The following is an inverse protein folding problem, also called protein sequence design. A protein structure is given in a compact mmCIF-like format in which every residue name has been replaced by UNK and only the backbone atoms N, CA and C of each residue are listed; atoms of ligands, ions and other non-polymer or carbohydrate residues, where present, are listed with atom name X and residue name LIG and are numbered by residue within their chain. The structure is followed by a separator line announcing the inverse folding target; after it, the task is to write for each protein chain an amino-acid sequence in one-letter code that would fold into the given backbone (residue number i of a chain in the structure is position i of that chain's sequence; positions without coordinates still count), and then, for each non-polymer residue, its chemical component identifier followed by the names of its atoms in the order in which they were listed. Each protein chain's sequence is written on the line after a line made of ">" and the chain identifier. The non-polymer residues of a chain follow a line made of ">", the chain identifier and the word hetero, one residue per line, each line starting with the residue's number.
data_IF_005214871197
#
_entry.id   IF_005214871197
#
_cell.length_a   1.000
_cell.length_b   1.000
_cell.length_c   1.000
_cell.angle_alpha   90.00
_cell.angle_beta   90.00
_cell.angle_gamma   90.00
#
_symmetry.space_group_name_H-M   'P 1'
#
loop_
_entity.id
_entity.type
_entity.pdbx_description
1 polymer ?
#
# COMPACT_ATOMS: atom_id res chain seq x y z
N UNK A 1 -5.50 4.17 -8.08
CA UNK A 1 -6.14 4.35 -6.39
C UNK A 1 -7.92 4.09 -6.83
N UNK A 2 -8.82 4.93 -7.57
CA UNK A 2 -10.02 4.60 -8.15
C UNK A 2 -10.17 2.95 -8.26
N UNK A 3 -9.38 2.67 -9.18
CA UNK A 3 -9.20 0.93 -9.78
C UNK A 3 -8.61 0.30 -8.52
N UNK A 4 -7.84 0.28 -7.59
CA UNK A 4 -8.09 -0.37 -6.64
C UNK A 4 -8.74 -0.40 -5.70
N UNK A 5 -9.93 0.57 -5.47
CA UNK A 5 -10.56 0.33 -4.65
C UNK A 5 -12.00 -0.26 -5.38
N UNK A 6 -12.38 -0.18 -6.75
CA UNK A 6 -13.11 -0.78 -7.38
C UNK A 6 -12.83 -2.51 -7.48
N UNK A 7 -11.59 -2.68 -7.40
CA UNK A 7 -11.26 -4.37 -7.76
C UNK A 7 -11.07 -4.82 -6.44
N UNK A 8 -10.49 -4.05 -4.89
CA UNK A 8 -11.16 -4.52 -3.79
C UNK A 8 -12.74 -4.72 -3.21
N UNK A 9 -13.64 -3.75 -4.17
CA UNK A 9 -15.25 -4.11 -3.93
C UNK A 9 -15.71 -5.30 -4.91
N UNK A 10 -15.09 -5.81 -5.58
CA UNK A 10 -15.39 -6.69 -7.03
C UNK A 10 -14.76 -8.12 -6.54
N UNK A 11 -13.69 -8.41 -5.93
CA UNK A 11 -12.38 -9.41 -5.73
C UNK A 11 -12.30 -9.62 -4.36
N UNK A 12 -12.21 -10.98 -3.67
CA UNK A 12 -11.56 -11.35 -2.56
C UNK A 12 -10.23 -10.19 -2.05
N UNK A 13 -10.84 -9.22 -1.25
CA UNK A 13 -9.68 -8.20 -0.50
C UNK A 13 -8.55 -9.33 -0.24
N UNK A 14 -9.05 -10.12 0.62
CA UNK A 14 -7.45 -10.56 0.78
C UNK A 14 -6.63 -11.29 -0.77
N UNK A 15 -7.14 -12.04 -1.68
CA UNK A 15 -6.29 -12.22 -2.89
C UNK A 15 -5.59 -10.60 -3.39
N UNK A 16 -6.42 -9.86 -3.44
CA UNK A 16 -6.29 -8.33 -3.80
C UNK A 16 -5.04 -7.27 -3.19
N UNK A 17 -5.17 -7.83 -1.97
CA UNK A 17 -3.93 -7.84 -1.29
C UNK A 17 -2.87 -8.37 -0.75
N UNK A 18 -2.58 -9.74 -1.60
CA UNK A 18 -1.47 -10.61 -1.62
C UNK A 18 -0.63 -10.22 -2.53
N UNK A 19 -1.69 -10.34 -3.88
CA UNK A 19 -1.72 -9.86 -4.97
C UNK A 19 -0.58 -9.00 -5.40
N UNK A 20 -1.16 -7.98 -4.83
CA UNK A 20 -0.09 -6.42 -5.08
C UNK A 20 1.23 -6.48 -4.27
N UNK A 21 0.86 -7.06 -3.17
CA UNK A 21 2.01 -7.26 -2.49
C UNK A 21 3.61 -7.71 -3.01
N UNK A 22 2.84 -9.50 -3.98
CA UNK A 22 3.96 -10.29 -4.26
C UNK A 22 4.27 -9.42 -5.71
N UNK A 23 3.39 -8.68 -6.35
CA UNK A 23 3.65 -7.98 -7.60
C UNK A 23 4.98 -6.62 -7.12
N UNK A 24 4.39 -6.25 -6.30
CA UNK A 24 5.34 -4.77 -5.89
C UNK A 24 6.51 -5.60 -5.38
N UNK A 25 6.32 -6.39 -4.85
CA UNK A 25 8.31 -7.88 -4.37
C UNK A 25 9.09 -7.63 -5.27
N UNK A 26 8.03 -8.82 -6.32
CA UNK A 26 9.01 -8.91 -7.29
C UNK A 26 9.34 -7.54 -8.41
N UNK A 27 8.34 -6.26 -8.39
CA UNK A 27 8.93 -5.89 -9.19
C UNK A 27 10.45 -4.67 -8.68
N UNK A 28 9.96 -4.83 -7.55
CA UNK A 28 11.38 -4.73 -6.37
C UNK A 28 12.53 -4.83 -6.51
N UNK A 29 12.64 -6.34 -6.54
CA UNK A 29 13.62 -7.25 -6.92
C UNK A 29 13.62 -7.78 -8.22
N UNK A 30 13.61 -7.36 -8.93
CA UNK A 30 13.70 -7.13 -10.22
C UNK A 30 14.16 -5.32 -10.46
N UNK A 31 13.90 -4.54 -9.76
CA UNK A 31 14.56 -2.90 -9.59
C UNK A 31 16.21 -3.03 -9.44
N UNK A 32 16.78 -4.29 -8.59
CA UNK A 32 18.26 -4.59 -8.25
C UNK A 32 18.73 -5.18 -9.42
N UNK A 33 18.27 -5.39 -10.41
CA UNK A 33 19.10 -6.48 -11.86
C UNK A 33 18.76 -5.38 -12.48
N UNK A 34 18.42 -4.00 -12.94
CA UNK A 34 18.21 -2.91 -13.20
C UNK A 34 19.74 -2.53 -13.96
N UNK A 35 19.72 -3.01 -15.85
CA UNK A 35 21.22 -2.29 -16.30
C UNK A 35 21.19 -1.04 -16.87
N UNK A 36 19.74 -0.31 -16.81
CA UNK A 36 19.71 1.28 -17.13
C UNK A 36 18.95 2.03 -16.35
N UNK A 37 18.96 2.69 -16.69
CA UNK A 37 18.45 3.89 -16.00
C UNK A 37 16.53 3.91 -16.28
N UNK A 38 16.36 3.30 -17.93
CA UNK A 38 15.19 3.30 -18.39
C UNK A 38 14.19 2.12 -17.88
N UNK A 39 15.35 0.84 -17.36
CA UNK A 39 14.31 -0.10 -17.16
C UNK A 39 13.86 -0.08 -15.45
N UNK A 40 14.91 0.97 -15.18
CA UNK A 40 15.14 1.19 -13.51
C UNK A 40 13.80 2.15 -13.19
N UNK A 41 13.35 2.82 -14.08
CA UNK A 41 12.19 3.63 -14.04
C UNK A 41 10.86 3.00 -14.35
N UNK A 42 10.87 2.01 -15.57
CA UNK A 42 10.00 1.29 -16.09
C UNK A 42 9.51 0.36 -14.81
N UNK A 43 10.41 -0.34 -14.01
CA UNK A 43 10.41 -1.33 -12.61
C UNK A 43 9.75 -0.39 -11.73
N UNK A 44 10.35 0.71 -11.06
CA UNK A 44 9.60 1.50 -10.18
C UNK A 44 8.44 1.96 -10.82
N UNK A 45 8.09 2.68 -11.60
CA UNK A 45 6.96 3.31 -12.05
C UNK A 45 5.42 1.72 -12.07
N UNK A 46 6.09 0.79 -12.40
CA UNK A 46 5.44 -0.57 -12.70
C UNK A 46 4.96 -0.31 -10.51
N UNK A 47 5.95 -0.99 -10.25
CA UNK A 47 6.07 -1.39 -8.72
C UNK A 47 4.90 -0.58 -7.91
N UNK A 48 5.38 0.88 -8.16
CA UNK A 48 4.72 1.96 -7.22
C UNK A 48 3.24 1.97 -7.28
N UNK A 49 2.97 2.19 -9.53
CA UNK A 49 1.61 2.22 -9.50
C UNK A 49 0.88 1.05 -9.76
N UNK A 50 1.10 -0.35 -10.25
CA UNK A 50 0.37 -1.11 -10.00
C UNK A 50 0.11 -1.65 -8.51
N UNK A 51 1.57 -1.52 -7.62
CA UNK A 51 1.50 -2.19 -6.26
C UNK A 51 0.67 -1.32 -5.13
N UNK A 52 1.31 -0.36 -5.08
CA UNK A 52 0.93 0.64 -3.90
C UNK A 52 -1.02 1.07 -4.34
N UNK A 53 -1.40 1.37 -6.01
CA UNK A 53 -2.38 1.62 -5.76
C UNK A 53 -3.12 0.39 -5.35
N UNK A 54 -3.45 -0.90 -6.08
CA UNK A 54 -4.01 -1.54 -5.37
C UNK A 54 -4.41 -2.17 -3.85
N UNK A 55 -2.76 -2.17 -3.19
CA UNK A 55 -2.75 -2.11 -1.80
C UNK A 55 -3.64 -1.60 -0.71
N UNK A 56 -3.44 -0.16 -1.11
CA UNK A 56 -4.04 0.75 0.16
C UNK A 56 -5.22 0.66 -0.14
N UNK A 57 -6.46 0.60 -0.82
CA UNK A 57 -7.46 0.88 -0.65
C UNK A 57 -8.04 -0.42 -0.02
N UNK A 58 -7.63 -1.63 -0.71
CA UNK A 58 -8.20 -2.87 -0.16
C UNK A 58 -7.29 -3.43 1.47
N UNK A 59 -6.14 -2.73 1.53
CA UNK A 59 -5.67 -2.90 3.26
C UNK A 59 -6.48 -2.51 4.03
N UNK A 60 -6.77 -1.30 3.63
CA UNK A 60 -7.99 -0.43 5.00
C UNK A 60 -9.10 -0.51 4.89
N UNK A 61 -9.92 -1.66 3.71
CA UNK A 61 -11.24 -1.93 3.64
C UNK A 61 -10.89 -2.94 4.71
N UNK A 62 -9.93 -4.07 4.44
CA UNK A 62 -9.87 -5.19 5.16
C UNK A 62 -9.52 -5.04 6.29
N UNK A 63 -8.71 -4.46 7.08
CA UNK A 63 -8.25 -3.46 8.81
C UNK A 63 -9.63 -3.44 9.06
N UNK A 64 -10.36 -2.41 8.56
CA UNK A 64 -11.91 -1.72 8.91
C UNK A 64 -12.95 -2.93 9.03
N UNK A 65 -12.94 -3.99 8.55
CA UNK A 65 -14.03 -5.16 8.61
C UNK A 65 -13.29 -6.08 9.57
N UNK A 66 -12.28 -6.41 10.18
CA UNK A 66 -11.82 -7.03 10.77
C UNK A 66 -11.39 -6.62 12.17
N UNK A 67 -11.72 -5.17 12.51
CA UNK A 67 -12.30 -4.16 14.14
C UNK A 67 -13.25 -3.42 13.80
N UNK A 68 -14.15 -3.88 13.59
CA UNK A 68 -15.87 -2.69 13.64
C UNK A 68 -15.35 -2.18 14.95
N UNK A 69 -15.13 -2.23 15.96
CA UNK A 69 -15.53 -1.54 17.24
C UNK A 69 -14.35 -0.89 17.40
N UNK A 70 -13.01 -1.35 17.04
CA UNK A 70 -11.87 -1.08 17.53
C UNK A 70 -10.71 -0.26 16.44
N UNK A 71 -11.59 0.38 15.13
CA UNK A 71 -11.21 0.19 13.86
C UNK A 71 -10.41 1.79 14.03
N UNK A 72 -10.22 2.53 14.92
CA UNK A 72 -9.09 3.75 14.91
C UNK A 72 -7.94 3.53 15.47
N UNK A 73 -7.81 2.45 16.73
CA UNK A 73 -6.89 1.74 17.20
C UNK A 73 -5.98 1.14 16.12
N UNK A 74 -6.67 -0.23 15.62
CA UNK A 74 -6.14 -0.75 14.01
C UNK A 74 -5.52 0.11 13.38
N UNK A 75 -6.19 1.40 12.93
CA UNK A 75 -5.37 2.10 11.97
C UNK A 75 -4.50 3.20 12.38
N UNK A 76 -4.06 3.48 13.67
CA UNK A 76 -3.30 4.03 14.08
C UNK A 76 -1.88 2.67 14.51
N UNK A 77 -1.83 1.91 14.63
CA UNK A 77 -0.88 0.98 14.93
C UNK A 77 -0.33 0.18 13.41
N UNK A 78 -1.30 0.19 12.72
CA UNK A 78 -1.17 -0.06 11.11
C UNK A 78 -0.34 1.43 11.02
N UNK A 79 -0.57 2.82 10.69
CA UNK A 79 0.52 3.81 10.52
C UNK A 79 1.58 3.63 11.33
N UNK A 80 1.72 3.18 12.87
CA UNK A 80 2.89 3.73 13.21
C UNK A 80 3.69 2.58 12.73
N UNK A 81 3.33 1.37 12.52
CA UNK A 81 4.12 -0.03 11.80
C UNK A 81 4.46 0.66 9.96
N UNK A 82 3.71 1.40 9.63
CA UNK A 82 4.80 2.18 8.21
C UNK A 82 5.65 2.90 8.50
N UNK A 83 5.11 4.04 9.39
CA UNK A 83 6.28 4.71 9.78
C UNK A 83 7.67 4.25 10.33
N UNK A 84 7.60 2.92 11.19
CA UNK A 84 8.92 2.46 11.77
C UNK A 84 9.19 1.72 10.88
N UNK A 85 8.25 0.86 9.90
CA UNK A 85 9.30 0.25 8.16
C UNK A 85 9.76 1.07 8.07
N UNK A 86 9.46 2.30 7.70
CA UNK A 86 10.38 3.47 6.38
C UNK A 86 11.63 3.86 7.38
N UNK A 87 11.25 3.96 8.46
CA UNK A 87 12.60 4.52 8.98
C UNK A 87 13.67 2.98 9.30
N UNK A 88 13.49 2.19 9.21
CA UNK A 88 14.37 1.15 9.37
C UNK A 88 14.72 0.16 8.20
N UNK A 89 14.15 0.72 6.78
CA UNK A 89 14.19 0.33 5.65
C UNK A 89 14.99 1.55 5.01
N UNK A 90 14.89 2.69 5.68
CA UNK A 90 15.99 3.41 4.92
C UNK A 90 17.72 3.22 5.42
N UNK A 91 17.25 2.85 6.60
CA UNK A 91 18.89 2.87 7.47
C UNK A 91 19.26 1.04 6.95
N UNK A 92 18.12 0.76 6.78
CA UNK A 92 19.27 -0.79 6.41
C UNK A 92 19.90 -0.83 5.28
N UNK A 93 18.92 -0.33 3.90
CA UNK A 93 19.28 -0.19 2.52
C UNK A 93 20.80 0.70 2.97
N UNK A 94 20.73 1.87 3.29
CA UNK A 94 22.03 2.32 3.38
C UNK A 94 23.05 1.35 3.76
N UNK A 95 23.07 1.15 4.62
CA UNK A 95 23.93 0.00 5.25
C UNK A 95 24.30 -1.09 4.24
N UNK A 96 23.15 -1.71 3.68
CA UNK A 96 23.11 -2.80 2.27
C UNK A 96 24.01 -2.07 1.21
N UNK A 97 23.43 -1.25 1.04
CA UNK A 97 24.24 -0.06 -0.08
C UNK A 97 25.62 -0.15 -0.05
N UNK A 98 26.04 0.58 1.09
CA UNK A 98 27.25 0.75 1.44
C UNK A 98 28.44 -0.61 1.43
N UNK A 99 27.82 -1.60 1.92
CA UNK A 99 28.82 -2.93 1.92
C UNK A 99 28.95 -3.92 0.93
N UNK A 100 27.54 -3.83 0.18
CA UNK A 100 27.04 -4.16 -1.26
C UNK A 100 27.01 -4.39 -2.09
N UNK A 101 26.54 -3.21 -2.40
CA UNK A 101 26.14 -2.24 -3.43
C UNK A 101 24.57 -2.26 -3.24
N UNK A 102 23.93 -0.69 -4.00
CA UNK A 102 22.64 -0.51 -4.09
C UNK A 102 21.59 -1.66 -4.39
N UNK A 103 22.16 -2.25 -5.47
CA UNK A 103 21.36 -3.50 -6.42
C UNK A 103 20.73 -4.66 -5.41
N UNK A 104 21.93 -4.77 -3.91
CA UNK A 104 21.65 -5.69 -3.44
C UNK A 104 20.02 -5.54 -2.00
N UNK A 105 20.30 -4.55 -2.23
CA UNK A 105 18.64 -3.59 -1.18
C UNK A 105 17.51 -3.77 -1.88
N UNK A 106 17.78 -3.85 -3.19
CA UNK A 106 16.38 -3.96 -4.00
C UNK A 106 15.94 -5.81 -3.91
N UNK A 107 17.14 -6.55 -4.03
CA UNK A 107 17.02 -8.00 -3.76
C UNK A 107 16.64 -8.59 -2.81
N UNK A 108 17.34 -8.12 -1.64
CA UNK A 108 17.02 -8.23 -0.22
C UNK A 108 15.52 -7.93 -0.28
N UNK A 109 14.93 -6.82 0.15
CA UNK A 109 13.65 -5.98 0.31
C UNK A 109 12.56 -7.05 -0.74
N UNK A 110 12.52 -6.82 -2.22
CA UNK A 110 11.73 -7.81 -2.57
C UNK A 110 11.79 -9.26 -1.77
N UNK A 111 13.20 -10.26 -1.93
CA UNK A 111 12.87 -11.41 -1.43
C UNK A 111 12.31 -11.47 -0.07
N UNK A 112 12.61 -10.14 0.60
CA UNK A 112 11.51 -10.58 2.36
C UNK A 112 10.51 -10.23 2.04
N UNK A 113 9.89 -9.45 0.92
CA UNK A 113 8.43 -9.09 0.46
C UNK A 113 7.72 -10.16 -0.40
N UNK A 114 8.18 -11.08 -1.24
CA UNK A 114 7.92 -12.44 -1.39
C UNK A 114 7.95 -13.13 -0.46
N UNK A 115 8.71 -13.49 0.10
CA UNK A 115 8.19 -14.54 1.63
C UNK A 115 7.07 -13.98 2.38
N UNK A 116 7.05 -12.24 2.70
CA UNK A 116 5.84 -12.12 3.19
C UNK A 116 4.40 -11.92 2.73
N UNK A 117 4.21 -12.09 1.10
CA UNK A 117 3.34 -12.17 0.27
C UNK A 117 2.40 -13.45 0.59
N UNK A 118 3.61 -14.65 0.48
CA UNK A 118 3.71 -16.13 0.81
C UNK A 118 2.92 -16.41 1.90
N UNK A 119 3.59 -15.82 2.91
CA UNK A 119 2.80 -15.92 4.37
C UNK A 119 1.38 -15.42 4.51
N UNK A 120 1.49 -13.98 3.85
CA UNK A 120 0.20 -13.53 3.70
C UNK A 120 -1.27 -14.34 3.08
N UNK A 121 -0.52 -14.97 1.78
CA UNK A 121 -1.87 -16.01 1.24
C UNK A 121 -2.24 -17.04 1.63
N UNK A 122 -1.15 -17.83 2.71
CA UNK A 122 -1.57 -18.57 3.96
C UNK A 122 -2.27 -18.45 4.56
N UNK A 123 -2.02 -17.58 5.39
CA UNK A 123 -2.37 -16.82 6.96
C UNK A 123 -3.98 -15.93 6.95
N UNK A 124 -4.07 -15.22 5.55
CA UNK A 124 -5.03 -14.53 5.95
C UNK A 124 -6.37 -14.77 5.07
N UNK A 125 -7.46 -14.81 6.05
CA UNK A 125 -8.60 -14.67 5.83
C UNK A 125 -9.18 -14.26 5.57
N UNK A 126 -10.24 -14.54 4.24
CA UNK A 126 -11.48 -13.04 3.24
C UNK A 126 -12.66 -13.67 4.86
N UNK A 127 -13.37 -12.35 5.25
CA UNK A 127 -13.99 -12.60 5.64
C UNK A 127 -15.75 -13.21 5.78
N UNK A 128 -16.06 -13.36 4.40
CA UNK A 128 -16.56 -14.37 3.63
C UNK A 128 -16.90 -15.79 4.03
N UNK A 129 -15.67 -15.93 4.06
CA UNK A 129 -15.00 -17.57 4.90
C UNK A 129 -15.31 -17.61 5.69
N UNK A 130 -15.03 -16.74 7.28
CA UNK A 130 -14.97 -16.80 8.38
C UNK A 130 -16.46 -16.73 8.62
N UNK A 131 -17.73 -15.83 7.77
CA UNK A 131 -18.99 -15.70 8.05
C UNK A 131 -19.65 -17.16 7.80
N UNK A 132 -18.86 -17.80 6.69
CA UNK A 132 -19.62 -18.91 6.41
C UNK A 132 -18.73 -20.05 7.39
N UNK A 133 -18.10 -20.23 8.28
CA UNK A 133 -17.47 -21.14 9.31
C UNK A 133 -18.78 -20.37 11.19
N UNK A 134 -19.07 -19.52 10.80
CA UNK A 134 -19.39 -18.77 12.27
C UNK A 134 -20.85 -18.61 12.14
N UNK A 135 -21.49 -18.61 11.14
CA UNK A 135 -23.11 -18.80 10.76
C UNK A 135 -24.12 -20.32 11.30
N UNK A 136 -24.11 -20.22 12.33
CA UNK A 136 -25.28 -20.87 13.07
C UNK A 136 -25.58 -19.98 13.96
N UNK A 137 -25.72 -18.94 13.67
CA UNK A 137 -26.55 -17.79 14.41
C UNK A 137 -26.97 -16.41 13.98
N UNK A 138 -28.44 -16.38 13.01
CA UNK A 138 -28.80 -14.98 12.95
C UNK A 138 -28.42 -14.02 11.96
N UNK A 139 -28.92 -14.38 10.71
CA UNK A 139 -29.14 -13.12 9.17
C UNK A 139 -29.77 -11.83 9.71
N UNK A 140 -28.43 -11.16 9.78
CA UNK A 140 -29.06 -9.48 9.93
C UNK A 140 -28.80 -9.32 8.73
N UNK A 141 -30.12 -9.00 7.81
CA UNK A 141 -29.88 -8.39 6.74
C UNK A 141 -29.04 -6.96 6.15
N UNK A 142 -27.82 -7.91 5.77
CA UNK A 142 -26.94 -6.70 5.12
C UNK A 142 -27.59 -6.13 3.69
N UNK A 143 -28.29 -4.99 4.20
CA UNK A 143 -28.38 -3.93 2.60
C UNK A 143 -27.61 -4.54 1.70
N UNK A 144 -28.53 -5.01 0.49
CA UNK A 144 -27.63 -4.80 -0.58
C UNK A 144 -26.45 -3.26 -1.21
N UNK A 145 -25.43 -3.70 -1.02
CA UNK A 145 -24.38 -2.51 -1.22
C UNK A 145 -24.39 -2.10 -2.41
N UNK A 146 -25.49 -1.72 -3.77
CA UNK A 146 -25.39 -1.40 -4.69
C UNK A 146 -24.14 -1.48 -5.35
N UNK A 147 -23.75 -2.18 -5.89
CA UNK A 147 -22.56 -2.01 -6.65
C UNK A 147 -21.84 -0.98 -7.86
N UNK A 148 -21.80 0.02 -7.01
CA UNK A 148 -21.31 1.70 -7.63
C UNK A 148 -20.18 1.32 -8.73
N UNK A 149 -20.90 1.87 -9.95
CA UNK A 149 -19.71 1.97 -10.92
C UNK A 149 -18.55 2.85 -10.66
N UNK A 150 -17.73 2.75 -11.39
CA UNK A 150 -15.96 3.70 -11.17
C UNK A 150 -16.53 5.04 -11.25
N UNK A 151 -17.57 5.34 -12.12
CA UNK A 151 -17.69 6.61 -12.90
C UNK A 151 -18.53 7.53 -11.59
N UNK A 152 -19.74 6.43 -11.15
CA UNK A 152 -20.45 6.81 -10.15
C UNK A 152 -19.69 7.43 -8.73
N UNK A 153 -18.89 6.33 -8.63
CA UNK A 153 -17.65 6.98 -7.19
C UNK A 153 -17.02 8.06 -7.64
N UNK A 154 -16.55 8.13 -8.77
CA UNK A 154 -16.11 9.80 -9.59
C UNK A 154 -17.08 11.04 -8.82
N UNK A 155 -18.14 10.50 -9.72
CA UNK A 155 -19.15 11.91 -9.33
C UNK A 155 -19.33 11.81 -8.00
N UNK A 156 -19.34 11.06 -7.69
CA UNK A 156 -20.22 10.74 -5.90
C UNK A 156 -19.02 11.93 -5.40
N UNK A 157 -17.62 12.14 -5.10
CA UNK A 157 -16.46 12.37 -4.84
C UNK A 157 -16.37 13.92 -5.40
N UNK A 158 -16.41 14.36 -6.69
CA UNK A 158 -16.75 15.62 -7.24
C UNK A 158 -18.15 16.30 -6.80
N UNK A 159 -19.08 15.67 -6.56
CA UNK A 159 -20.63 16.04 -6.09
C UNK A 159 -20.70 16.36 -4.61
N UNK A 160 -20.03 15.46 -3.58
CA UNK A 160 -19.68 15.76 -2.23
C UNK A 160 -18.94 16.96 -1.69
N UNK A 161 -18.98 17.93 -1.63
CA UNK A 161 -18.22 19.25 -0.74
C UNK A 161 -17.27 18.68 0.06
N UNK A 162 -17.99 17.82 0.98
CA UNK A 162 -16.97 17.14 1.69
C UNK A 162 -16.17 16.45 1.63
N UNK A 163 -16.45 15.67 1.06
CA UNK A 163 -15.48 14.36 0.09
C UNK A 163 -14.52 15.13 -0.66
N UNK A 164 -14.70 16.11 -1.45
CA UNK A 164 -13.59 17.22 -2.16
C UNK A 164 -12.71 18.23 -1.40
N UNK A 165 -13.48 18.47 -0.54
CA UNK A 165 -12.60 19.32 0.44
C UNK A 165 -11.80 18.46 1.43
N UNK A 166 -12.21 17.59 1.10
CA UNK A 166 -11.03 16.30 2.13
C UNK A 166 -9.67 16.14 0.44
N UNK A 167 -10.07 15.53 -0.36
CA UNK A 167 -9.54 14.99 -1.03
C UNK A 167 -8.50 16.37 -1.35
N UNK A 168 -8.67 17.50 -1.79
CA UNK A 168 -7.69 18.66 -1.58
C UNK A 168 -6.67 18.69 -0.75
N UNK A 169 -7.28 18.61 0.70
CA UNK A 169 -6.64 18.73 1.82
C UNK A 169 -5.52 17.80 2.10
N UNK A 170 -6.20 16.61 1.68
CA UNK A 170 -5.10 15.58 2.00
C UNK A 170 -4.16 15.37 0.87
N UNK A 171 -4.71 15.61 -0.55
CA UNK A 171 -3.44 15.83 -1.76
C UNK A 171 -2.49 16.76 -1.60
N UNK A 172 -2.86 18.28 -0.63
CA UNK A 172 -1.73 19.05 -0.16
C UNK A 172 -1.09 18.79 0.45
N UNK A 173 -1.74 17.85 1.49
CA UNK A 173 -0.79 17.21 2.80
C UNK A 173 0.40 16.18 2.07
N UNK A 174 0.40 15.29 1.21
CA UNK A 174 1.25 14.48 0.69
C UNK A 174 1.93 14.99 -0.06
N UNK A 175 1.56 16.19 -0.85
CA UNK A 175 2.57 17.02 -1.42
C UNK A 175 3.60 17.39 -0.39
N UNK A 176 3.00 18.34 -0.17
CA UNK A 176 4.12 18.98 1.31
C UNK A 176 4.86 17.86 1.70
N UNK A 177 4.65 16.96 1.98
CA UNK A 177 5.41 15.58 2.97
C UNK A 177 6.44 15.08 1.84
N UNK A 178 5.95 14.51 0.60
CA UNK A 178 6.19 13.98 -0.21
C UNK A 178 7.76 15.02 -0.99
N UNK A 179 7.60 16.31 -1.14
CA UNK A 179 8.23 17.68 -1.28
C UNK A 179 9.86 17.17 -0.31
N UNK A 180 9.16 17.24 0.99
CA UNK A 180 9.82 17.49 1.72
C UNK A 180 11.10 16.55 1.57
N UNK A 181 10.07 14.95 2.15
CA UNK A 181 10.99 13.81 2.13
C UNK A 181 11.80 13.89 0.92
N UNK A 182 11.65 14.23 -0.70
CA UNK A 182 12.47 13.93 -1.71
C UNK A 182 13.57 14.93 -1.32
N UNK A 183 13.28 16.19 -1.32
CA UNK A 183 14.12 17.04 -1.77
C UNK A 183 15.51 17.45 -0.08
N UNK A 184 14.76 17.41 0.47
CA UNK A 184 15.58 17.35 2.08
C UNK A 184 16.57 16.73 2.27
N UNK A 185 17.07 15.37 1.60
CA UNK A 185 18.34 14.72 1.50
C UNK A 185 19.42 15.35 0.59
N UNK A 186 18.82 15.67 -0.54
CA UNK A 186 19.63 16.52 -1.87
C UNK A 186 20.21 17.67 -0.97
N UNK A 187 19.25 18.73 -0.23
CA UNK A 187 19.69 19.87 0.16
C UNK A 187 20.27 19.50 1.40
N UNK A 188 20.60 18.61 2.40
CA UNK A 188 21.22 18.86 3.14
C UNK A 188 22.97 18.09 2.93
N UNK A 189 23.00 17.33 1.88
CA UNK A 189 24.33 16.53 1.28
C UNK A 189 24.77 18.39 0.83
N UNK A 190 24.16 19.44 -0.14
CA UNK A 190 24.59 20.12 -1.01
C UNK A 190 24.96 21.33 -0.07
N UNK A 191 24.28 21.68 1.37
CA UNK A 191 24.54 22.58 1.98
C UNK A 191 25.85 22.04 3.00
N UNK A 192 25.43 21.26 3.59
CA UNK A 192 26.00 20.60 4.72
C UNK A 192 27.41 19.67 4.51
N UNK A 193 27.17 19.01 3.54
CA UNK A 193 28.34 18.06 3.00
C UNK A 193 28.22 16.69 3.98
N UNK A 194 27.03 16.43 4.54
CA UNK A 194 26.79 15.52 5.35
C UNK A 194 26.32 14.22 4.24
N UNK A 195 26.99 13.17 4.15
CA UNK A 195 27.30 12.11 3.34
C UNK A 195 26.52 10.78 4.42
#
# INVERSE_FOLDING_TARGET
>A
VPLGGWAGDRFSRKWVVTIAILFWSVATMFTGLATGVIMLILLRSVATGGGEAFFGPANYSLLGQYHKETRARAMSIHQTAYYIGVILAGWLAGYIADKLGWEYSFIIFGAVGIVWGIIMAIRLKDKKESEAEDNQTEEVPVNEVKKVGIFDGFKTVFTTPTALMLTIGFSGLIFVITGFMTWVPAFLQEEFGQT
#
